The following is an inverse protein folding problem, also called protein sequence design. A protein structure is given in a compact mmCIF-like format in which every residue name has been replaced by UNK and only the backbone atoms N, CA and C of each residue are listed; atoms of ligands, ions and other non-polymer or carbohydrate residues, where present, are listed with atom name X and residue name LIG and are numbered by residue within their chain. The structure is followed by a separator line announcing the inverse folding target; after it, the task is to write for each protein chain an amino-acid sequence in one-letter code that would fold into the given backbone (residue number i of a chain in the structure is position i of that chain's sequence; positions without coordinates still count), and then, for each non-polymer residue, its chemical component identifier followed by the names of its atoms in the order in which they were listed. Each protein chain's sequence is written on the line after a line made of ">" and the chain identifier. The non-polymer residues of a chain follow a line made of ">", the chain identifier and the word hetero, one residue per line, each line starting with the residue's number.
data_IF_802645568946
#
_entry.id   IF_802645568946
#
_cell.length_a   1.000
_cell.length_b   1.000
_cell.length_c   1.000
_cell.angle_alpha   90.00
_cell.angle_beta   90.00
_cell.angle_gamma   90.00
#
_symmetry.space_group_name_H-M   'P 1'
#
loop_
_entity.id
_entity.type
_entity.pdbx_description
1 polymer ?
#
# COMPACT_ATOMS: atom_id res chain seq x y z
N UNK A 1 17.57 0.38 -33.99
CA UNK A 1 18.70 -0.07 -33.17
C UNK A 1 17.59 -1.25 -32.31
N UNK A 2 17.84 -2.01 -32.17
CA UNK A 2 17.28 -3.24 -31.69
C UNK A 2 17.39 -3.41 -29.67
N UNK A 3 16.62 -3.45 -28.34
CA UNK A 3 16.64 -2.96 -27.25
C UNK A 3 18.30 -3.88 -26.65
N UNK A 4 18.39 -5.09 -27.55
CA UNK A 4 19.34 -6.09 -26.77
C UNK A 4 20.49 -5.44 -27.21
N UNK A 5 20.71 -4.53 -28.47
CA UNK A 5 21.88 -4.57 -28.88
C UNK A 5 22.36 -3.11 -27.97
N UNK A 6 21.39 -2.73 -27.10
CA UNK A 6 21.72 -1.08 -26.45
C UNK A 6 22.37 -1.64 -25.03
N UNK A 7 21.42 -2.61 -24.73
CA UNK A 7 21.98 -3.57 -23.45
C UNK A 7 23.37 -4.28 -23.49
N UNK A 8 23.42 -4.84 -24.58
CA UNK A 8 24.86 -5.77 -24.81
C UNK A 8 26.38 -4.72 -24.74
N UNK A 9 25.95 -3.18 -25.62
CA UNK A 9 27.30 -2.27 -25.21
C UNK A 9 27.20 -1.45 -24.14
N UNK A 10 25.98 -1.47 -23.37
CA UNK A 10 25.80 -0.41 -22.13
C UNK A 10 25.06 0.78 -22.55
N UNK A 11 24.49 0.98 -23.73
CA UNK A 11 23.92 2.19 -24.42
C UNK A 11 22.04 2.16 -23.47
N UNK A 12 21.65 1.71 -22.74
CA UNK A 12 20.23 1.87 -22.26
C UNK A 12 20.54 2.04 -20.90
N UNK A 13 19.90 3.44 -20.33
CA UNK A 13 19.54 4.12 -19.84
C UNK A 13 18.30 4.13 -18.65
N UNK A 14 17.64 3.07 -19.41
CA UNK A 14 16.06 2.72 -19.05
C UNK A 14 16.28 2.13 -17.40
N UNK A 15 15.49 2.22 -16.39
CA UNK A 15 15.17 1.19 -15.40
C UNK A 15 15.15 0.31 -15.73
N UNK A 16 15.13 -0.80 -14.96
CA UNK A 16 14.40 -2.02 -15.30
C UNK A 16 13.25 -1.98 -14.67
N UNK A 17 11.82 -2.42 -15.02
CA UNK A 17 10.76 -2.15 -14.58
C UNK A 17 10.97 -3.44 -13.67
N UNK A 18 10.90 -2.93 -12.20
CA UNK A 18 10.75 -3.51 -10.99
C UNK A 18 10.12 -3.26 -10.22
N UNK A 19 10.01 -4.06 -8.86
CA UNK A 19 8.86 -3.40 -7.89
C UNK A 19 7.57 -4.08 -7.95
N UNK A 20 6.59 -3.38 -6.91
CA UNK A 20 5.80 -3.39 -6.77
C UNK A 20 4.55 -3.05 -7.56
N UNK A 21 5.03 -2.22 -8.57
CA UNK A 21 4.18 -1.13 -9.81
C UNK A 21 4.52 -2.85 -10.96
N UNK A 22 5.16 -2.93 -10.80
CA UNK A 22 5.15 -4.49 -12.04
C UNK A 22 4.25 -5.29 -11.87
N UNK A 23 4.23 -5.59 -10.76
CA UNK A 23 2.97 -6.66 -10.65
C UNK A 23 1.38 -6.06 -10.23
N UNK A 24 1.41 -5.08 -9.58
CA UNK A 24 -0.13 -4.32 -9.82
C UNK A 24 0.22 -3.09 -9.64
N UNK A 25 -0.79 -2.29 -10.65
CA UNK A 25 -0.62 -0.91 -10.90
C UNK A 25 -1.37 -0.25 -9.99
N UNK A 26 -1.95 -1.20 -9.12
CA UNK A 26 -2.16 -0.35 -7.65
C UNK A 26 -1.42 -0.30 -6.65
N UNK A 27 -0.57 -0.90 -6.43
CA UNK A 27 0.49 -1.21 -5.51
C UNK A 27 1.53 -0.44 -5.82
N UNK A 28 1.56 0.66 -4.85
CA UNK A 28 2.08 1.98 -4.59
C UNK A 28 2.25 3.01 -3.41
N UNK A 29 2.89 4.01 -3.71
CA UNK A 29 2.47 5.46 -2.72
C UNK A 29 1.00 6.02 -3.00
N UNK A 30 0.48 6.01 -2.14
CA UNK A 30 -1.01 6.40 -2.64
C UNK A 30 -1.75 5.54 -2.90
N UNK A 31 -1.10 3.98 -2.75
CA UNK A 31 -1.83 2.96 -3.79
C UNK A 31 -3.16 2.46 -3.04
N UNK A 32 -4.39 1.96 -4.22
CA UNK A 32 -5.67 1.64 -3.54
C UNK A 32 -5.77 0.29 -3.39
N UNK A 33 -4.36 -0.83 -3.95
CA UNK A 33 -4.80 -2.32 -3.04
C UNK A 33 -4.82 -2.52 -1.41
N UNK A 34 -5.53 -3.40 -1.26
CA UNK A 34 -6.18 -3.32 0.16
C UNK A 34 -5.13 -3.75 1.17
N UNK A 35 -3.95 -3.70 0.99
CA UNK A 35 -2.82 -4.17 1.92
C UNK A 35 -2.08 -1.94 1.75
N UNK A 36 -1.98 -1.60 0.63
CA UNK A 36 -1.47 0.14 0.59
C UNK A 36 -2.66 0.95 1.82
N UNK A 37 -4.04 0.38 1.40
CA UNK A 37 -5.08 1.01 1.81
C UNK A 37 -4.84 0.75 3.25
N UNK A 38 -4.88 -0.40 4.16
CA UNK A 38 -5.06 -1.00 5.30
C UNK A 38 -3.97 -0.67 6.26
N UNK A 39 -2.77 -0.35 5.40
CA UNK A 39 -1.38 0.40 5.91
C UNK A 39 -1.96 1.89 6.63
N UNK A 40 -2.08 2.92 5.01
CA UNK A 40 -2.66 4.32 5.86
C UNK A 40 -3.66 4.41 6.54
N UNK A 41 -5.01 3.54 6.61
CA UNK A 41 -5.73 3.39 7.28
C UNK A 41 -5.51 3.09 9.22
N UNK A 42 -4.61 2.53 9.10
CA UNK A 42 -3.87 2.04 10.58
C UNK A 42 -4.87 2.62 11.83
N UNK A 43 -3.76 3.88 11.79
CA UNK A 43 -4.01 4.64 13.00
C UNK A 43 -5.80 5.31 12.66
N UNK A 44 -6.25 5.20 12.18
CA UNK A 44 -7.90 5.36 12.23
C UNK A 44 -8.66 4.51 12.49
N UNK A 45 -7.94 3.28 11.92
CA UNK A 45 -8.86 1.45 12.60
C UNK A 45 -8.45 1.67 14.03
N UNK A 46 -7.08 1.93 14.94
CA UNK A 46 -6.73 1.61 16.06
C UNK A 46 -7.52 2.73 17.21
N UNK A 47 -8.05 4.15 16.66
CA UNK A 47 -8.61 4.94 16.83
C UNK A 47 -10.19 4.44 17.26
N UNK A 48 -10.87 4.01 15.92
CA UNK A 48 -12.06 3.38 15.97
C UNK A 48 -12.21 2.35 17.03
N UNK A 49 -11.04 1.28 16.96
CA UNK A 49 -11.22 0.54 18.08
C UNK A 49 -10.99 0.63 19.27
N UNK A 50 -10.29 1.60 19.92
CA UNK A 50 -10.33 2.37 21.30
C UNK A 50 -11.66 2.90 21.51
N UNK A 51 -12.28 3.95 20.70
CA UNK A 51 -13.57 4.81 20.83
C UNK A 51 -14.86 3.76 21.11
N UNK A 52 -14.90 2.38 20.35
CA UNK A 52 -15.50 1.23 20.16
C UNK A 52 -15.48 0.45 21.41
N UNK A 53 -14.32 0.60 22.04
CA UNK A 53 -14.51 -0.12 23.22
C UNK A 53 -14.82 0.63 24.44
N UNK A 54 -14.86 2.11 24.67
CA UNK A 54 -15.45 2.99 25.23
C UNK A 54 -16.99 3.04 25.20
N UNK A 55 -17.26 2.69 24.09
CA UNK A 55 -18.97 3.08 23.95
C UNK A 55 -19.77 1.44 23.98
N UNK A 56 -18.96 0.29 24.30
CA UNK A 56 -19.45 -1.10 24.62
C UNK A 56 -19.26 -0.99 25.97
N UNK A 57 -18.38 -0.59 26.87
CA UNK A 57 -18.50 -0.08 28.03
C UNK A 57 -19.59 0.51 28.96
N UNK A 58 -19.64 1.81 28.14
CA UNK A 58 -20.90 2.55 28.65
C UNK A 58 -22.17 1.73 28.47
N UNK A 59 -22.50 0.39 27.14
CA UNK A 59 -23.59 0.32 27.08
C UNK A 59 -23.94 -0.96 27.85
N UNK A 60 -22.72 -1.50 28.44
CA UNK A 60 -22.71 -2.39 29.41
C UNK A 60 -23.06 -1.87 30.97
N UNK A 61 -22.77 -0.66 30.82
CA UNK A 61 -22.80 0.18 32.50
C UNK A 61 -24.32 0.73 32.56
N UNK A 62 -25.00 0.71 31.41
CA UNK A 62 -26.77 1.25 31.45
C UNK A 62 -27.19 0.00 31.54
N UNK A 63 -27.55 -1.56 30.61
CA UNK A 63 -28.25 -2.35 31.03
C UNK A 63 -28.18 -2.83 32.47
#
# INVERSE_FOLDING_TARGET
>A
MSLNKAIEHGKEHRRPYRGSKAVDYTCRNHGTCDWCKSNRMYNEKRELEKMKCRLDEIDTDIK
#
